data_IF_434849869301
#
_entry.id   IF_434849869301
#
_cell.length_a   1.000
_cell.length_b   1.000
_cell.length_c   1.000
_cell.angle_alpha   90.00
_cell.angle_beta   90.00
_cell.angle_gamma   90.00
#
_symmetry.space_group_name_H-M   'P 1'
#
loop_
_entity.id
_entity.type
_entity.pdbx_description
1 polymer ?
#
# COMPACT_ATOMS: atom_id res chain seq x y z
N UNK A 1 0.23 2.40 -1.70
CA UNK A 1 1.64 3.21 -1.20
C UNK A 1 0.80 4.77 -0.79
N UNK A 2 0.49 5.80 -2.13
CA UNK A 2 0.26 7.35 -1.38
C UNK A 2 -0.82 7.90 -1.59
N UNK A 3 -2.07 7.18 -1.44
CA UNK A 3 -3.38 7.92 -1.56
C UNK A 3 -3.56 9.02 -0.78
N UNK A 4 -2.99 9.22 0.05
CA UNK A 4 -3.39 10.40 1.08
C UNK A 4 -2.30 11.45 0.58
N UNK A 5 -1.38 11.24 -0.47
CA UNK A 5 -0.30 11.99 -0.24
C UNK A 5 -0.03 11.50 -1.85
N UNK A 6 -0.89 12.54 -2.56
CA UNK A 6 -1.06 12.29 -4.57
C UNK A 6 0.70 13.26 -4.67
N UNK A 7 1.34 12.77 -5.48
CA UNK A 7 2.55 13.78 -6.15
C UNK A 7 2.34 13.93 -7.84
N UNK A 8 2.81 15.07 -7.92
CA UNK A 8 2.82 15.73 -9.44
C UNK A 8 3.24 14.80 -10.76
N UNK A 9 3.44 15.53 -11.67
CA UNK A 9 4.14 15.07 -12.83
C UNK A 9 5.73 14.72 -12.01
N UNK A 10 6.43 14.14 -12.87
CA UNK A 10 8.06 14.20 -12.59
C UNK A 10 8.11 13.89 -11.26
N UNK A 11 7.81 12.90 -10.50
CA UNK A 11 8.07 11.95 -8.90
C UNK A 11 8.89 10.82 -9.54
N UNK A 12 9.50 10.52 -8.93
CA UNK A 12 10.24 9.59 -9.00
C UNK A 12 9.75 8.61 -8.11
N UNK A 13 9.76 6.88 -8.61
CA UNK A 13 9.85 5.81 -7.66
C UNK A 13 11.10 5.20 -7.71
N UNK A 14 12.20 4.91 -6.74
CA UNK A 14 13.53 4.45 -6.78
C UNK A 14 13.62 3.44 -5.99
N UNK A 15 14.30 1.90 -6.40
CA UNK A 15 14.71 1.64 -5.67
C UNK A 15 16.01 1.64 -5.04
N UNK A 16 16.39 1.92 -4.06
CA UNK A 16 17.98 2.18 -3.51
C UNK A 16 18.77 0.99 -3.40
N UNK A 17 19.90 0.90 -3.43
CA UNK A 17 21.18 -0.09 -2.84
C UNK A 17 20.64 -0.35 -1.19
N UNK A 18 20.05 0.52 -0.48
CA UNK A 18 20.05 0.00 0.63
C UNK A 18 18.97 -1.05 1.14
N UNK A 19 18.29 -1.11 -0.07
CA UNK A 19 17.13 -1.81 0.18
C UNK A 19 15.84 -1.19 0.24
N UNK A 20 15.81 0.03 0.06
CA UNK A 20 14.48 0.81 0.16
C UNK A 20 13.82 1.15 -1.28
N UNK A 21 12.37 1.20 -1.23
CA UNK A 21 11.75 1.42 -2.40
C UNK A 21 10.77 2.55 -1.72
N UNK A 22 11.31 3.51 -2.41
CA UNK A 22 10.88 5.36 -2.31
C UNK A 22 10.71 5.74 -3.51
N UNK A 23 9.46 6.59 -3.00
CA UNK A 23 8.75 7.02 -3.45
C UNK A 23 9.08 8.97 -3.29
N UNK A 24 9.54 9.96 -4.18
CA UNK A 24 9.94 11.23 -3.97
C UNK A 24 9.75 11.96 -5.07
N UNK A 25 9.32 13.31 -4.38
CA UNK A 25 9.46 14.89 -5.43
C UNK A 25 9.87 15.59 -5.22
N UNK A 26 11.18 15.98 -6.07
CA UNK A 26 11.70 16.23 -6.00
C UNK A 26 13.03 15.63 -4.51
N UNK A 27 12.98 16.73 -3.92
CA UNK A 27 14.08 16.14 -2.69
C UNK A 27 12.93 15.71 -1.54
N UNK A 28 11.69 16.16 -1.97
CA UNK A 28 10.44 15.38 -0.26
C UNK A 28 9.96 13.97 -0.68
N UNK A 29 10.66 12.77 0.46
CA UNK A 29 9.96 11.67 0.30
C UNK A 29 8.42 11.69 1.03
N UNK A 30 7.74 10.76 -0.09
CA UNK A 30 6.41 10.81 -0.13
C UNK A 30 6.23 9.89 0.35
N UNK A 31 6.38 8.79 0.47
CA UNK A 31 6.01 7.31 0.54
C UNK A 31 7.76 5.90 0.44
N UNK A 32 7.87 5.38 1.68
CA UNK A 32 8.66 4.69 1.85
C UNK A 32 8.11 3.15 1.77
N UNK A 33 8.73 1.61 1.47
CA UNK A 33 8.34 0.38 1.83
C UNK A 33 8.79 0.21 3.39
N UNK A 34 9.70 1.38 3.92
CA UNK A 34 10.35 1.39 5.05
C UNK A 34 11.32 -0.15 5.25
N UNK A 35 12.18 -0.60 4.15
CA UNK A 35 12.61 -2.10 4.46
C UNK A 35 13.92 -1.24 4.04
N UNK A 36 14.91 -0.15 4.24
CA UNK A 36 16.47 0.24 4.62
C UNK A 36 16.82 -0.33 5.65
N UNK A 37 17.59 -1.02 5.01
CA UNK A 37 19.02 -1.85 5.76
C UNK A 37 18.35 -3.20 6.29
N UNK A 38 17.13 -3.42 5.76
CA UNK A 38 16.48 -5.16 5.69
C UNK A 38 16.82 -5.90 4.64
N UNK A 39 18.33 -5.67 4.30
CA UNK A 39 18.89 -6.72 3.58
C UNK A 39 18.41 -6.90 2.41
N UNK A 40 17.31 -6.02 1.78
CA UNK A 40 16.54 -6.47 0.58
C UNK A 40 17.30 -6.46 -0.83
N UNK A 41 17.62 -7.68 -1.10
CA UNK A 41 18.13 -7.65 -2.34
C UNK A 41 18.09 -6.96 -3.99
N UNK A 42 15.71 -7.95 -3.97
CA UNK A 42 15.50 -7.86 -5.24
C UNK A 42 14.00 -7.37 -5.18
N UNK A 43 13.47 -6.67 -6.22
CA UNK A 43 12.10 -6.42 -6.22
C UNK A 43 11.72 -6.87 -7.42
N UNK A 44 10.00 -7.68 -6.90
CA UNK A 44 9.54 -8.15 -7.95
C UNK A 44 7.92 -8.05 -8.35
N UNK A 45 7.22 -7.91 -9.69
CA UNK A 45 6.00 -7.75 -9.76
C UNK A 45 5.88 -9.15 -10.50
N UNK A 46 5.10 -9.97 -9.16
CA UNK A 46 4.47 -11.27 -9.78
C UNK A 46 2.75 -10.79 -10.78
N UNK A 47 2.65 -12.26 -11.41
CA UNK A 47 1.80 -11.78 -12.11
C UNK A 47 0.10 -11.50 -11.62
N UNK A 48 0.05 -11.91 -10.40
CA UNK A 48 -0.86 -11.98 -9.51
C UNK A 48 -1.00 -10.30 -9.37
N UNK A 49 -0.21 -9.41 -9.60
CA UNK A 49 -0.34 -8.51 -9.15
C UNK A 49 0.32 -7.77 -7.64
N UNK A 50 1.02 -9.12 -7.18
CA UNK A 50 1.65 -8.71 -6.05
C UNK A 50 3.14 -8.06 -6.05
N UNK A 51 3.51 -7.03 -5.79
CA UNK A 51 4.90 -6.53 -5.96
C UNK A 51 5.26 -6.51 -4.45
N UNK A 52 6.43 -7.52 -4.74
CA UNK A 52 7.30 -8.24 -3.53
C UNK A 52 8.57 -7.39 -3.20
N UNK A 53 9.04 -7.53 -2.10
CA UNK A 53 10.74 -7.19 -1.81
C UNK A 53 11.15 -8.20 -0.73
N UNK A 54 12.00 -8.45 -1.59
CA UNK A 54 12.62 -9.78 -0.96
C UNK A 54 13.92 -9.72 -0.36
N UNK A 55 14.71 -10.30 0.26
CA UNK A 55 16.25 -10.46 0.82
C UNK A 55 16.24 -12.17 0.41
N UNK A 56 18.29 -12.71 0.49
CA UNK A 56 18.73 -13.34 0.34
C UNK A 56 17.39 -14.40 0.42
N UNK A 57 17.85 -15.68 -0.28
CA UNK A 57 16.19 -17.14 -0.31
C UNK A 57 15.35 -16.92 -0.26
N UNK A 58 14.76 -15.80 -0.50
CA UNK A 58 13.90 -15.12 -1.29
C UNK A 58 12.71 -14.97 -0.36
N UNK A 59 13.43 -14.87 0.91
CA UNK A 59 12.46 -14.38 2.23
C UNK A 59 11.89 -13.01 1.73
N UNK A 60 10.87 -13.02 2.06
CA UNK A 60 9.74 -11.68 1.87
C UNK A 60 9.97 -10.65 2.95
N UNK A 61 10.37 -9.41 2.36
CA UNK A 61 10.52 -8.19 3.53
C UNK A 61 9.04 -7.51 3.96
N UNK A 62 8.78 -6.99 2.88
CA UNK A 62 7.25 -6.33 2.43
C UNK A 62 6.47 -6.37 0.78
N UNK A 63 5.66 -6.85 0.79
CA UNK A 63 4.72 -7.00 -0.11
C UNK A 63 3.27 -6.27 -0.27
N UNK A 64 2.92 -5.76 -1.53
CA UNK A 64 1.64 -5.20 -1.54
C UNK A 64 0.90 -5.60 -1.19
N UNK A 65 0.34 -6.71 -1.28
CA UNK A 65 -1.03 -7.17 -0.75
C UNK A 65 -1.08 -7.51 0.74
N UNK A 66 -0.07 -6.67 1.40
CA UNK A 66 -0.73 -6.78 2.97
C UNK A 66 -0.66 -4.67 3.25
N UNK A 67 -0.77 -4.22 1.93
CA UNK A 67 -1.30 -2.87 2.06
C UNK A 67 -2.30 -2.54 1.32
N UNK A 68 -3.82 -3.21 1.54
CA UNK A 68 -5.13 -3.33 0.49
C UNK A 68 -5.50 -1.75 0.52
N UNK A 69 -5.99 -1.27 -1.13
CA UNK A 69 -6.57 -0.10 -0.99
C UNK A 69 -8.06 0.34 -0.90
N UNK A 70 -8.54 0.31 -2.31
CA UNK A 70 -10.11 0.03 -2.28
C UNK A 70 -10.68 -1.31 -2.58
N UNK A 71 -9.62 -2.10 -2.59
CA UNK A 71 -10.21 -3.15 -3.81
C UNK A 71 -9.54 -4.16 -3.09
N UNK A 72 -10.54 -5.97 -2.81
CA UNK A 72 -9.66 -6.74 -2.65
C UNK A 72 -9.30 -7.61 -3.30
N UNK A 73 -7.99 -8.09 -4.33
CA UNK A 73 -7.76 -9.00 -5.57
C UNK A 73 -7.74 -10.19 -5.44
N UNK A 74 -7.52 -10.92 -6.57
CA UNK A 74 -7.68 -12.64 -6.49
C UNK A 74 -6.47 -12.97 -5.61
N UNK A 75 -6.14 -14.05 -4.42
CA UNK A 75 -5.49 -14.11 -3.63
C UNK A 75 -4.50 -13.07 -2.72
N UNK A 76 -5.33 -12.17 -2.57
CA UNK A 76 -4.64 -11.10 -1.49
C UNK A 76 -5.96 -12.01 -0.36
N UNK A 77 -5.45 -11.70 0.61
CA UNK A 77 -5.83 -12.36 1.89
C UNK A 77 -5.66 -10.94 2.63
N UNK A 78 -6.56 -10.92 3.30
CA UNK A 78 -7.88 -9.95 4.00
C UNK A 78 -7.57 -10.11 5.65
N UNK A 79 -6.48 -9.76 6.20
CA UNK A 79 -6.34 -9.83 7.53
C UNK A 79 -7.25 -9.50 8.40
N UNK A 80 -6.96 -9.60 9.75
CA UNK A 80 -7.83 -9.06 10.71
C UNK A 80 -7.63 -7.80 11.06
N UNK A 81 -8.51 -6.77 11.39
CA UNK A 81 -8.43 -5.59 11.53
C UNK A 81 -7.56 -4.83 10.55
N UNK A 82 -7.44 -5.38 9.24
CA UNK A 82 -7.71 -4.73 7.72
C UNK A 82 -8.64 -3.96 7.04
N UNK A 83 -8.55 -2.87 6.53
CA UNK A 83 -9.34 -1.84 6.09
C UNK A 83 -9.33 -2.40 4.38
N UNK A 84 -10.45 -2.29 3.79
CA UNK A 84 -10.64 -1.64 2.67
C UNK A 84 -10.92 -0.37 2.82
N UNK A 85 -10.72 0.65 1.60
CA UNK A 85 -11.32 2.19 2.20
C UNK A 85 -11.42 2.43 0.51
N UNK A 86 -12.84 2.76 0.38
CA UNK A 86 -13.14 3.36 -0.65
C UNK A 86 -12.21 4.56 -0.96
N UNK A 87 -12.47 5.13 -2.51
CA UNK A 87 -12.10 6.22 -3.12
C UNK A 87 -13.18 7.15 -3.08
N UNK A 88 -12.58 8.23 -3.21
CA UNK A 88 -13.54 9.65 -3.05
C UNK A 88 -14.27 9.54 -4.50
N UNK A 89 -13.95 9.68 -5.49
CA UNK A 89 -14.43 9.06 -6.70
C UNK A 89 -13.75 7.98 -7.40
N UNK A 90 -14.31 8.05 -8.82
CA UNK A 90 -13.28 6.66 -9.69
C UNK A 90 -12.04 8.05 -10.11
N UNK A 91 -12.36 9.35 -10.23
CA UNK A 91 -11.17 10.20 -10.65
C UNK A 91 -9.75 10.53 -9.60
N UNK A 92 -10.65 10.33 -8.07
CA UNK A 92 -9.93 10.60 -6.99
C UNK A 92 -9.90 9.53 -5.93
N UNK A 93 -8.62 9.12 -6.24
CA UNK A 93 -7.83 8.07 -5.50
C UNK A 93 -7.78 7.93 -4.06
N UNK A 94 -8.23 9.55 -3.46
CA UNK A 94 -7.53 9.46 -1.86
C UNK A 94 -8.58 8.61 -1.34
N UNK A 95 -8.56 8.29 0.18
CA UNK A 95 -9.66 7.65 0.74
C UNK A 95 -10.65 8.31 0.73
N UNK A 96 -11.70 7.43 1.06
CA UNK A 96 -13.01 8.29 0.83
C UNK A 96 -13.67 7.60 2.38
N UNK A 97 -15.12 7.98 2.27
CA UNK A 97 -16.01 7.65 3.88
C UNK A 97 -15.98 6.29 3.87
N UNK A 98 -16.28 5.51 3.15
CA UNK A 98 -16.51 4.11 3.14
C UNK A 98 -15.22 2.98 3.33
N UNK A 99 -15.41 2.39 4.60
CA UNK A 99 -14.63 0.94 4.34
C UNK A 99 -15.26 -0.34 4.68
N UNK A 100 -14.62 -1.33 4.28
CA UNK A 100 -14.87 -2.69 4.63
C UNK A 100 -13.85 -2.97 5.53
N UNK A 101 -14.12 -3.72 6.81
CA UNK A 101 -13.24 -4.43 7.97
C UNK A 101 -13.30 -5.93 8.38
N UNK A 102 -12.54 -6.85 8.07
CA UNK A 102 -12.30 -8.20 8.28
C UNK A 102 -12.30 -7.72 10.21
N UNK A 103 -13.82 -8.40 11.05
CA UNK A 103 -13.76 -8.37 12.46
C UNK A 103 -13.46 -9.72 12.00
N UNK A 104 -13.61 -10.15 13.82
CA UNK A 104 -13.06 -11.83 14.08
C UNK A 104 -14.34 -12.47 13.72
N UNK A 105 -15.23 -12.07 13.40
CA UNK A 105 -16.54 -12.77 13.03
C UNK A 105 -17.22 -12.39 12.05
N UNK A 106 -17.14 -11.03 11.49
CA UNK A 106 -18.02 -10.75 10.21
C UNK A 106 -16.68 -10.25 9.43
N UNK A 107 -17.35 -9.66 8.07
CA UNK A 107 -16.92 -8.95 7.30
C UNK A 107 -17.80 -7.48 7.31
N UNK A 108 -17.57 -5.89 7.70
CA UNK A 108 -18.51 -5.41 8.26
C UNK A 108 -18.15 -4.02 7.78
N UNK A 109 -19.10 -3.53 6.75
CA UNK A 109 -18.83 -1.85 5.97
C UNK A 109 -19.38 -0.93 7.08
N UNK A 110 -18.93 0.35 7.41
CA UNK A 110 -18.90 1.43 7.63
C UNK A 110 -19.11 2.32 7.01
N UNK A 111 -19.75 3.36 7.12
CA UNK A 111 -19.55 5.26 6.49
C UNK A 111 -19.42 5.73 8.18
N UNK A 112 -18.51 6.58 7.78
CA UNK A 112 -17.78 7.93 7.73
C UNK A 112 -18.27 9.05 7.80
N UNK A 113 -18.34 9.98 8.45
CA UNK A 113 -19.00 11.47 8.23
C UNK A 113 -17.44 12.61 7.71
N UNK A 114 -17.48 13.16 6.51
CA UNK A 114 -16.44 13.70 6.10
C UNK A 114 -15.54 14.27 7.66
N UNK A 115 -14.45 14.25 7.71
CA UNK A 115 -13.18 15.14 8.54
C UNK A 115 -13.35 14.16 10.19
N UNK A 116 -13.83 13.06 10.16
CA UNK A 116 -13.83 12.73 11.26
C UNK A 116 -11.74 11.76 11.17
N UNK A 117 -11.05 11.80 12.32
CA UNK A 117 -9.55 10.95 11.34
C UNK A 117 -9.55 9.85 11.55
N UNK A 118 -8.78 9.20 10.66
CA UNK A 118 -8.67 7.75 10.76
C UNK A 118 -7.79 6.91 11.82
#
# INVERSE_FOLDING_TARGET
ANRDFPVSANATLAFGGDGNLVLSQGSLQVWSSNTSGQGVVAMVLYVTGNLVLHREKFEIVWQSFDHPTDSLVVNQILKLGTRIVSSVSPTNKSPGSFYLELQPHALVGFAQAPGTPQ
#
